data_IF_989721811584
#
_entry.id   IF_989721811584
#
_cell.length_a   1.000
_cell.length_b   1.000
_cell.length_c   1.000
_cell.angle_alpha   90.00
_cell.angle_beta   90.00
_cell.angle_gamma   90.00
#
_symmetry.space_group_name_H-M   'P 1'
#
loop_
_entity.id
_entity.type
_entity.pdbx_description
1 polymer ?
#
# COMPACT_ATOMS: atom_id res chain seq x y z
N UNK A 1 16.90 -10.20 -0.75
CA UNK A 1 17.45 -9.05 0.18
C UNK A 1 16.44 -9.10 1.20
N UNK A 2 17.13 -9.45 2.72
CA UNK A 2 15.83 -9.19 3.50
C UNK A 2 15.60 -7.65 4.09
N UNK A 3 16.81 -7.11 3.99
CA UNK A 3 16.50 -5.13 3.83
C UNK A 3 15.38 -4.77 3.41
N UNK A 4 15.29 -4.71 1.52
CA UNK A 4 13.48 -4.60 1.21
C UNK A 4 12.63 -5.27 2.25
N UNK A 5 12.46 -6.88 2.17
CA UNK A 5 11.36 -6.95 3.14
C UNK A 5 11.21 -6.42 4.79
N UNK A 6 11.95 -6.00 4.90
CA UNK A 6 12.42 -5.20 6.28
C UNK A 6 11.39 -4.13 6.87
N UNK A 7 12.13 -3.43 5.08
CA UNK A 7 11.44 -1.83 4.76
C UNK A 7 10.40 -1.65 4.59
N UNK A 8 9.66 -2.64 3.46
CA UNK A 8 7.93 -2.74 3.03
C UNK A 8 7.32 -3.06 4.74
N UNK A 9 7.78 -4.38 4.87
CA UNK A 9 7.40 -4.44 6.44
C UNK A 9 6.63 -3.90 7.36
N UNK A 10 7.91 -3.01 7.88
CA UNK A 10 7.74 -1.48 8.41
C UNK A 10 6.56 -0.72 8.03
N UNK A 11 6.42 -0.13 6.91
CA UNK A 11 5.75 0.59 6.18
C UNK A 11 4.33 -0.11 6.54
N UNK A 12 4.52 -1.32 6.33
CA UNK A 12 2.87 -2.32 6.09
C UNK A 12 2.45 -2.17 7.63
N UNK A 13 3.07 -2.14 8.75
CA UNK A 13 2.78 -2.61 9.89
C UNK A 13 2.18 -0.92 10.43
N UNK A 14 2.93 0.22 9.49
CA UNK A 14 2.60 1.22 10.20
C UNK A 14 0.94 2.06 9.38
N UNK A 15 0.77 1.50 8.34
CA UNK A 15 -0.47 1.33 7.80
C UNK A 15 -1.41 0.72 8.89
N UNK A 16 -1.13 -0.64 9.26
CA UNK A 16 -1.91 -1.05 10.62
C UNK A 16 -2.30 -0.15 11.74
N UNK A 17 -1.62 0.45 12.16
CA UNK A 17 -1.57 1.41 13.41
C UNK A 17 -2.06 2.11 12.74
N UNK A 18 -2.03 3.26 11.34
CA UNK A 18 -3.07 4.08 11.33
C UNK A 18 -4.22 3.85 11.20
N UNK A 19 -4.49 2.58 10.33
CA UNK A 19 -5.99 2.14 9.89
C UNK A 19 -6.84 1.90 11.83
N UNK A 20 -6.00 1.27 12.53
CA UNK A 20 -6.54 1.19 14.03
C UNK A 20 -6.63 2.55 14.55
N UNK A 21 -5.81 3.20 14.92
CA UNK A 21 -5.84 4.54 15.81
C UNK A 21 -6.69 5.72 15.14
N UNK A 22 -7.34 5.86 13.44
CA UNK A 22 -7.71 6.60 12.62
C UNK A 22 -6.69 7.62 12.61
N UNK A 23 -5.32 7.20 12.59
CA UNK A 23 -4.44 8.62 12.22
C UNK A 23 -3.81 8.54 10.99
N UNK A 24 -4.26 9.71 10.37
CA UNK A 24 -2.93 10.25 9.55
C UNK A 24 -4.21 9.79 7.92
N UNK A 25 -3.07 9.94 6.88
CA UNK A 25 -3.90 8.97 5.56
C UNK A 25 -3.57 7.84 5.24
N UNK A 26 -4.43 6.89 5.75
CA UNK A 26 -3.95 5.26 4.90
C UNK A 26 -3.78 5.36 3.76
N UNK A 27 -2.96 4.39 2.74
CA UNK A 27 -2.23 4.03 1.74
C UNK A 27 -3.87 3.35 1.13
N UNK A 28 -4.95 3.44 1.54
CA UNK A 28 -6.30 2.80 1.10
C UNK A 28 -6.32 2.97 -0.62
N UNK A 29 -7.05 2.57 -1.40
CA UNK A 29 -6.84 2.31 -2.59
C UNK A 29 -5.45 3.21 -3.69
N UNK A 30 -4.30 2.95 -3.24
CA UNK A 30 -3.54 3.07 -3.40
C UNK A 30 -2.43 2.07 -3.65
N UNK A 31 -1.42 2.15 -4.16
CA UNK A 31 -0.39 1.28 -4.49
C UNK A 31 1.30 2.03 -4.06
N UNK A 32 1.74 1.60 -3.21
CA UNK A 32 3.11 1.98 -2.93
C UNK A 32 4.05 1.13 -3.79
N UNK A 33 4.52 2.08 -5.01
CA UNK A 33 5.99 1.20 -5.84
C UNK A 33 7.35 1.82 -5.28
N UNK A 34 8.04 0.56 -4.70
CA UNK A 34 9.34 1.11 -3.77
C UNK A 34 10.52 0.60 -4.87
N UNK A 35 11.20 0.86 -5.33
CA UNK A 35 12.75 0.50 -6.03
C UNK A 35 13.71 0.41 -4.65
N UNK A 36 14.00 -0.04 -4.16
CA UNK A 36 15.38 -0.23 -3.57
C UNK A 36 16.52 -0.29 -4.15
N UNK A 37 16.65 -0.32 -5.18
CA UNK A 37 18.10 -0.17 -5.99
C UNK A 37 18.13 1.60 -6.88
N UNK A 38 17.44 2.02 -7.49
CA UNK A 38 17.04 2.88 -7.42
C UNK A 38 16.73 4.02 -6.25
N UNK A 39 16.04 3.76 -5.39
CA UNK A 39 16.05 4.95 -4.22
C UNK A 39 14.89 5.35 -4.49
N UNK A 40 13.58 5.49 -4.97
CA UNK A 40 12.88 5.67 -5.13
C UNK A 40 11.78 5.04 -4.79
N UNK A 41 10.46 6.16 -4.64
CA UNK A 41 8.92 5.66 -3.92
C UNK A 41 8.07 6.45 -4.17
N UNK A 42 6.95 5.74 -5.44
CA UNK A 42 6.27 6.21 -6.16
C UNK A 42 4.43 5.83 -5.65
N UNK A 43 3.77 6.06 -5.21
CA UNK A 43 2.11 5.82 -5.58
C UNK A 43 0.98 6.11 -6.81
N UNK A 44 0.46 4.97 -6.84
CA UNK A 44 -0.11 5.10 -8.00
C UNK A 44 -1.73 4.91 -7.22
N UNK A 45 -2.77 5.48 -7.82
CA UNK A 45 -4.00 4.49 -7.55
C UNK A 45 -4.62 3.92 -8.04
N UNK A 46 -5.13 2.67 -7.19
CA UNK A 46 -5.73 1.63 -7.75
C UNK A 46 -7.11 1.88 -7.92
N UNK A 47 -8.34 2.44 -8.83
CA UNK A 47 -9.53 1.92 -8.98
C UNK A 47 -9.86 0.30 -8.29
N UNK A 48 -11.35 -0.04 -8.24
CA UNK A 48 -11.73 -1.12 -8.43
C UNK A 48 -12.54 -1.26 -10.08
N UNK A 49 -12.35 -2.70 -10.14
CA UNK A 49 -12.56 -2.66 -11.72
C UNK A 49 -13.63 -3.33 -11.67
N UNK A 50 -14.95 -3.26 -12.45
CA UNK A 50 -16.22 -3.16 -12.71
C UNK A 50 -16.53 -4.27 -12.85
N UNK A 51 -15.35 -5.13 -13.36
CA UNK A 51 -15.37 -6.48 -13.87
C UNK A 51 -15.42 -7.93 -12.79
N UNK A 52 -14.97 -7.24 -11.69
CA UNK A 52 -14.07 -7.69 -10.31
C UNK A 52 -15.18 -8.83 -10.11
N UNK A 53 -14.70 -10.05 -10.19
CA UNK A 53 -16.21 -10.88 -9.52
C UNK A 53 -15.88 -10.71 -7.87
N UNK A 54 -15.15 -10.40 -7.45
CA UNK A 54 -15.06 -10.38 -6.10
C UNK A 54 -15.57 -9.38 -5.52
N UNK A 55 -15.01 -7.67 -6.25
CA UNK A 55 -15.66 -6.41 -5.89
C UNK A 55 -16.22 -5.36 -6.57
N UNK A 56 -16.30 -6.10 -7.82
CA UNK A 56 -16.67 -5.24 -9.31
C UNK A 56 -18.31 -5.62 -8.97
N UNK A 57 -19.03 -5.92 -8.06
CA UNK A 57 -20.43 -6.08 -7.73
C UNK A 57 -21.39 -4.91 -7.24
N UNK A 58 -20.66 -3.74 -6.23
CA UNK A 58 -21.74 -2.93 -5.85
C UNK A 58 -22.32 -1.56 -6.45
#
# INVERSE_FOLDING_TARGET
VGALAGVVGSMAALEAIKLITGAGDPFSGRLLLYDGLAGTARTVRVAPDPDCPDCGGA
#
